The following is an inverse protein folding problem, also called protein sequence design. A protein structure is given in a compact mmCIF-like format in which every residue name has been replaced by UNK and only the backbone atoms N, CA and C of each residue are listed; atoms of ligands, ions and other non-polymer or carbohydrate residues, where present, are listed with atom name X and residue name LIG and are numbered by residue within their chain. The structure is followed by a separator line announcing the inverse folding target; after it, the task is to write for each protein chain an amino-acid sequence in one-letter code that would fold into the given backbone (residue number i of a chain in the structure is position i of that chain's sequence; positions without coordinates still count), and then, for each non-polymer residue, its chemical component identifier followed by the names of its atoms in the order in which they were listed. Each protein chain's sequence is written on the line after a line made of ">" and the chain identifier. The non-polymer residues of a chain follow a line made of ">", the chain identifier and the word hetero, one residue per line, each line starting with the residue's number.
data_IF_338324776027
#
_entry.id   IF_338324776027
#
_cell.length_a   1.000
_cell.length_b   1.000
_cell.length_c   1.000
_cell.angle_alpha   90.00
_cell.angle_beta   90.00
_cell.angle_gamma   90.00
#
_symmetry.space_group_name_H-M   'P 1'
#
loop_
_entity.id
_entity.type
_entity.pdbx_description
1 polymer ?
#
# COMPACT_ATOMS: atom_id res chain seq x y z
N UNK A 1 -0.62 -25.18 18.16
CA UNK A 1 -1.69 -24.58 17.44
C UNK A 1 -1.42 -24.50 15.76
N UNK A 2 -1.89 -25.06 15.20
CA UNK A 2 -1.71 -24.96 13.62
C UNK A 2 -2.40 -23.22 13.07
N UNK A 3 -1.42 -22.10 13.25
CA UNK A 3 -1.70 -20.73 12.87
C UNK A 3 -2.47 -21.21 11.08
N UNK A 4 -3.60 -20.83 10.85
CA UNK A 4 -4.10 -21.67 9.92
C UNK A 4 -3.60 -20.12 8.93
N UNK A 5 -2.86 -20.96 7.75
CA UNK A 5 -2.19 -19.92 6.76
C UNK A 5 -3.31 -20.05 5.62
N UNK A 6 -3.26 -18.37 5.46
CA UNK A 6 -3.49 -17.71 4.19
C UNK A 6 -2.57 -18.24 2.98
N UNK A 7 -3.41 -18.33 1.70
CA UNK A 7 -1.95 -17.92 0.46
C UNK A 7 -2.74 -16.75 -0.43
N UNK A 8 -1.70 -16.18 -0.48
CA UNK A 8 -2.01 -14.91 -1.38
C UNK A 8 -0.78 -15.36 -2.58
N UNK A 9 -1.51 -15.06 -3.29
CA UNK A 9 -0.88 -14.64 -4.78
C UNK A 9 -0.21 -13.55 -5.05
N UNK A 10 1.67 -13.64 -5.08
CA UNK A 10 2.19 -12.45 -5.09
C UNK A 10 3.15 -12.88 -6.51
N UNK A 11 3.22 -12.02 -7.71
CA UNK A 11 3.48 -12.06 -8.68
C UNK A 11 3.52 -13.25 -9.03
N UNK A 12 2.04 -14.08 -9.46
CA UNK A 12 2.36 -15.31 -9.92
C UNK A 12 3.24 -16.36 -9.19
N UNK A 13 3.57 -16.25 -7.60
CA UNK A 13 3.81 -17.24 -6.42
C UNK A 13 2.54 -17.28 -5.51
N UNK A 14 2.57 -18.41 -5.03
CA UNK A 14 2.09 -18.65 -3.89
C UNK A 14 3.04 -18.09 -2.97
N UNK A 15 2.21 -17.70 -1.96
CA UNK A 15 3.15 -16.67 -0.49
C UNK A 15 2.15 -17.53 0.33
N UNK A 16 2.80 -18.49 1.59
CA UNK A 16 1.90 -18.75 2.38
C UNK A 16 1.97 -17.51 3.75
N UNK A 17 0.67 -16.95 4.40
CA UNK A 17 1.12 -15.83 5.31
C UNK A 17 0.14 -16.39 6.63
N UNK A 18 0.32 -15.58 7.73
CA UNK A 18 -0.13 -16.10 8.75
C UNK A 18 -1.70 -15.17 8.43
N UNK A 19 -3.02 -16.02 8.43
CA UNK A 19 -4.16 -15.44 8.28
C UNK A 19 -4.67 -14.05 9.27
N UNK A 20 -4.24 -14.14 10.39
CA UNK A 20 -4.63 -12.84 11.29
C UNK A 20 -3.58 -11.73 10.72
N UNK A 21 -3.18 -11.80 9.66
CA UNK A 21 -2.41 -10.54 9.20
C UNK A 21 -3.00 -10.39 7.38
N UNK A 22 -3.88 -10.85 7.49
CA UNK A 22 -4.95 -10.91 6.52
C UNK A 22 -6.49 -10.22 6.95
N UNK A 23 -6.53 -8.70 5.91
CA UNK A 23 -8.25 -8.21 6.43
C UNK A 23 -8.36 -8.61 4.49
N UNK A 24 -9.69 -9.03 4.54
CA UNK A 24 -10.94 -9.66 3.42
C UNK A 24 -11.80 -7.89 3.32
N UNK A 25 -11.61 -6.97 2.19
CA UNK A 25 -12.31 -6.05 1.86
C UNK A 25 -13.34 -6.43 1.00
N UNK A 26 -14.35 -6.09 0.91
CA UNK A 26 -15.48 -6.28 0.10
C UNK A 26 -15.16 -5.20 -1.43
N UNK A 27 -14.77 -4.18 -1.39
CA UNK A 27 -14.77 -2.91 -2.23
C UNK A 27 -13.34 -2.82 -2.30
N UNK A 28 -12.49 -2.55 -3.13
CA UNK A 28 -10.72 -1.67 -3.50
C UNK A 28 -10.76 -0.85 -2.91
N UNK A 29 -9.71 -0.16 -2.62
CA UNK A 29 -9.34 0.75 -1.61
C UNK A 29 -10.22 2.24 -2.74
N UNK A 30 -10.53 2.88 -2.34
CA UNK A 30 -10.69 4.66 -2.69
C UNK A 30 -9.82 6.24 -2.52
N UNK A 31 -9.00 5.19 -1.78
CA UNK A 31 -7.92 6.70 -0.92
C UNK A 31 -6.64 6.07 -1.20
N UNK A 32 -5.31 6.83 -1.62
CA UNK A 32 -4.32 6.48 -1.72
C UNK A 32 -3.59 5.48 -0.54
N UNK A 33 -3.17 4.30 -1.22
CA UNK A 33 -2.74 3.88 0.35
C UNK A 33 -1.05 4.07 0.56
N UNK A 34 -0.93 4.62 1.88
CA UNK A 34 0.47 4.49 1.98
C UNK A 34 1.16 3.10 2.60
N UNK A 35 2.65 3.14 1.94
CA UNK A 35 3.23 1.88 2.18
C UNK A 35 4.26 2.50 2.77
N UNK A 36 4.65 2.17 3.64
CA UNK A 36 6.07 1.99 4.18
C UNK A 36 7.11 1.80 3.84
N UNK A 37 8.41 2.06 3.33
CA UNK A 37 9.45 1.75 2.28
C UNK A 37 10.03 0.63 3.08
N UNK A 38 10.09 -0.66 2.31
CA UNK A 38 10.69 -1.86 2.56
C UNK A 38 12.04 -1.63 2.73
N UNK A 39 12.91 -2.67 3.45
CA UNK A 39 14.44 -2.10 3.01
C UNK A 39 14.81 -2.27 1.92
N UNK A 40 14.49 -3.42 0.99
CA UNK A 40 15.18 -3.92 -0.24
C UNK A 40 14.03 -3.57 -1.15
N UNK A 41 13.18 -2.29 -0.79
CA UNK A 41 12.98 -1.69 -2.07
C UNK A 41 13.43 -1.06 -2.90
N UNK A 42 13.40 -1.24 -4.36
CA UNK A 42 13.87 -1.07 -5.60
C UNK A 42 12.88 0.51 -6.14
N UNK A 43 13.18 1.64 -4.88
CA UNK A 43 12.32 2.96 -5.21
C UNK A 43 13.38 4.13 -5.46
N UNK A 44 12.83 5.00 -6.36
CA UNK A 44 14.23 6.04 -6.37
C UNK A 44 14.05 7.31 -5.15
N UNK A 45 15.43 7.84 -5.13
CA UNK A 45 16.53 8.18 -3.34
C UNK A 45 15.53 8.91 -3.25
N UNK A 46 14.83 9.81 -4.13
CA UNK A 46 14.21 11.18 -3.36
C UNK A 46 12.57 10.72 -3.06
N UNK A 47 11.80 9.94 -2.81
CA UNK A 47 10.61 8.97 -2.49
C UNK A 47 10.47 9.32 -1.19
N UNK A 48 11.50 9.40 -0.17
CA UNK A 48 11.39 9.10 1.34
C UNK A 48 11.19 8.09 1.88
N UNK A 49 11.11 7.99 3.10
CA UNK A 49 10.25 6.43 3.64
C UNK A 49 9.16 5.84 3.47
N UNK A 50 8.14 6.72 2.92
CA UNK A 50 7.27 5.98 2.23
C UNK A 50 6.49 6.37 0.89
N UNK A 51 5.94 5.30 0.18
CA UNK A 51 5.14 5.96 -1.04
C UNK A 51 3.69 5.69 -1.13
N UNK A 52 2.86 6.30 -2.01
CA UNK A 52 1.43 6.19 -2.50
C UNK A 52 1.21 5.12 -3.61
N UNK A 53 0.29 4.85 -3.23
CA UNK A 53 -0.15 3.28 -4.45
C UNK A 53 -1.78 3.93 -4.76
N UNK A 54 -1.89 4.31 -6.24
CA UNK A 54 -3.17 5.09 -6.48
C UNK A 54 -4.08 3.80 -6.44
N UNK A 55 -5.37 4.64 -5.63
CA UNK A 55 -6.44 3.17 -5.67
C UNK A 55 -6.99 3.16 -7.02
N UNK A 56 -7.12 4.18 -8.22
CA UNK A 56 -7.75 3.45 -9.59
C UNK A 56 -6.44 2.86 -10.49
N UNK A 57 -5.34 2.88 -10.89
CA UNK A 57 -4.47 2.39 -11.86
C UNK A 57 -3.29 1.88 -11.13
N UNK A 58 -3.61 1.71 -9.80
CA UNK A 58 -2.15 1.08 -8.66
C UNK A 58 -0.73 1.36 -9.56
N UNK A 59 -0.96 2.67 -9.60
CA UNK A 59 0.55 3.16 -10.01
C UNK A 59 1.35 4.13 -8.30
N UNK A 60 2.32 3.73 -8.45
CA UNK A 60 3.11 4.34 -7.37
C UNK A 60 3.56 5.82 -7.79
N UNK A 61 3.67 6.38 -6.46
CA UNK A 61 3.86 7.78 -6.33
C UNK A 61 4.81 8.35 -5.11
N UNK A 62 5.68 9.21 -4.88
CA UNK A 62 6.36 9.74 -3.90
C UNK A 62 5.16 10.95 -2.78
N UNK A 63 4.97 10.74 -1.47
CA UNK A 63 4.41 11.20 -0.89
C UNK A 63 5.12 12.42 -0.14
N UNK A 64 5.65 13.77 -0.86
CA UNK A 64 6.43 14.53 -0.41
C UNK A 64 5.84 15.51 0.38
N UNK A 65 6.14 15.17 1.96
CA UNK A 65 5.66 15.60 2.81
C UNK A 65 4.58 14.43 3.54
N UNK A 66 3.33 14.96 3.66
CA UNK A 66 1.73 14.12 4.32
C UNK A 66 1.00 14.90 4.12
N UNK A 67 0.88 15.09 2.36
CA UNK A 67 -0.43 15.72 1.76
C UNK A 67 -1.94 15.00 1.77
N UNK A 68 -2.23 15.50 2.34
CA UNK A 68 -3.94 15.48 2.19
C UNK A 68 -4.61 14.81 0.98
N UNK A 69 -4.33 15.35 -0.14
CA UNK A 69 -4.43 14.70 -1.55
C UNK A 69 -3.63 14.87 -2.68
N UNK A 70 -3.49 13.75 -3.58
CA UNK A 70 -2.51 13.26 -4.35
C UNK A 70 -2.98 13.39 -6.12
N UNK A 71 -2.18 13.78 -6.74
CA UNK A 71 -3.36 13.67 -8.13
C UNK A 71 -2.13 12.57 -8.94
N UNK A 72 -2.33 11.37 -9.44
CA UNK A 72 -1.53 10.90 -10.28
C UNK A 72 -1.06 10.65 -11.44
N UNK A 73 -0.06 10.95 -11.44
CA UNK A 73 0.35 11.24 -12.82
C UNK A 73 0.17 10.51 -14.19
N UNK A 74 -0.26 9.11 -13.88
CA UNK A 74 -0.47 8.03 -14.47
C UNK A 74 -2.19 7.85 -15.46
N UNK A 75 -3.11 8.17 -14.33
CA UNK A 75 -4.22 8.33 -14.52
C UNK A 75 -4.78 9.53 -14.62
N UNK A 76 -4.15 10.87 -14.08
CA UNK A 76 -4.72 11.77 -13.87
C UNK A 76 -6.02 11.86 -13.04
N UNK A 77 -6.46 11.13 -12.06
CA UNK A 77 -7.13 10.69 -11.10
C UNK A 77 -6.56 11.71 -9.76
N UNK A 78 -7.26 12.61 -8.90
CA UNK A 78 -6.96 13.09 -7.67
C UNK A 78 -7.98 12.45 -6.79
N UNK A 79 -7.66 12.00 -5.61
CA UNK A 79 -7.86 11.35 -4.58
C UNK A 79 -6.67 11.87 -3.16
N UNK A 80 -7.65 11.49 -2.02
CA UNK A 80 -7.33 11.33 -0.51
C UNK A 80 -6.09 10.05 -0.33
N UNK A 81 -5.49 10.57 0.66
CA UNK A 81 -4.62 10.09 1.18
C UNK A 81 -4.85 9.31 2.38
N UNK A 82 -4.54 8.02 2.61
CA UNK A 82 -5.13 7.15 3.95
C UNK A 82 -3.86 7.08 4.64
N UNK A 83 -3.84 8.08 5.53
CA UNK A 83 -2.51 8.34 6.83
C UNK A 83 -3.12 7.76 8.27
N UNK A 84 -4.24 7.36 8.12
CA UNK A 84 -5.12 6.99 9.34
C UNK A 84 -5.43 5.58 9.24
N UNK A 85 -4.91 4.59 8.53
CA UNK A 85 -4.94 3.56 8.35
C UNK A 85 -4.12 2.90 9.67
N UNK A 86 -4.82 1.73 10.07
CA UNK A 86 -4.22 1.04 11.81
C UNK A 86 -2.78 0.86 11.43
N UNK A 87 -1.89 0.47 10.08
CA UNK A 87 -1.22 -0.65 9.98
C UNK A 87 0.26 0.07 10.21
N UNK A 88 -0.41 1.73 10.08
CA UNK A 88 0.63 2.63 9.80
C UNK A 88 1.22 3.28 10.93
N UNK A 89 0.37 2.54 12.59
CA UNK A 89 0.45 3.05 13.47
C UNK A 89 1.57 1.94 14.23
N UNK A 90 1.52 1.03 13.38
CA UNK A 90 2.21 -0.54 14.16
C UNK A 90 3.62 -0.44 13.52
N UNK A 91 4.20 0.76 13.14
CA UNK A 91 5.34 0.48 12.22
C UNK A 91 6.57 0.77 13.50
#
# INVERSE_FOLDING_TARGET
>A
MTSLAAVVEVNRLPVAVPQYLIEIVPYPPRRWTVVPRPRDARLPADWGPAYGVCPSCRGRSALRGRPHRLACRRCRGEFEVAWDEAYLSDG
#
